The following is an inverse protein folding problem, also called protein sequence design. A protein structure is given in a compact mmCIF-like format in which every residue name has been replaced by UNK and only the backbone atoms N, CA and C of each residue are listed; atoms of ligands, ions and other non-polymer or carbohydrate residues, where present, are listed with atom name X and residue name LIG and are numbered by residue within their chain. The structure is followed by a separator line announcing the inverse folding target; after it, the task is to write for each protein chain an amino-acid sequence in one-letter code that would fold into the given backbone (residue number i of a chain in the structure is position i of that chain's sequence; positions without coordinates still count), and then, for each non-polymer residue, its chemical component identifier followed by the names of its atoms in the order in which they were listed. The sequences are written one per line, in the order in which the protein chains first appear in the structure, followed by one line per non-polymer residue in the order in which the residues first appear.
data_IF_041499001061
#
_entry.id   IF_041499001061
#
_cell.length_a   1.000
_cell.length_b   1.000
_cell.length_c   1.000
_cell.angle_alpha   90.00
_cell.angle_beta   90.00
_cell.angle_gamma   90.00
#
_symmetry.space_group_name_H-M   'P 1'
#
loop_
_entity.id
_entity.type
_entity.pdbx_description
1 polymer ?
#
# COMPACT_ATOMS: atom_id res chain seq x y z
N UNK A 1 -10.88 8.49 0.38
CA UNK A 1 -9.95 8.80 1.76
C UNK A 1 -10.32 8.28 3.16
N UNK A 2 -8.90 7.53 3.15
CA UNK A 2 -9.08 7.08 4.66
C UNK A 2 -9.09 8.01 5.86
N UNK A 3 -9.99 8.23 7.00
CA UNK A 3 -9.66 8.83 8.13
C UNK A 3 -9.56 8.45 9.51
N UNK A 4 -9.11 9.10 10.29
CA UNK A 4 -9.34 8.56 12.06
C UNK A 4 -10.56 8.32 12.58
N UNK A 5 -10.65 7.68 13.41
CA UNK A 5 -12.32 7.42 13.92
C UNK A 5 -12.00 6.70 15.03
N UNK A 6 -13.33 7.61 15.94
CA UNK A 6 -13.32 6.70 17.23
C UNK A 6 -14.64 6.45 17.63
N UNK A 7 -15.59 6.67 15.99
CA UNK A 7 -17.18 6.59 16.24
C UNK A 7 -16.83 5.13 16.42
N UNK A 8 -16.75 4.08 15.52
CA UNK A 8 -16.85 2.73 15.42
C UNK A 8 -15.61 1.67 15.53
N UNK A 9 -15.76 0.47 16.48
CA UNK A 9 -14.06 -0.14 16.05
C UNK A 9 -14.73 -1.00 15.32
N UNK A 10 -13.33 -1.44 14.46
CA UNK A 10 -12.99 -1.56 13.25
C UNK A 10 -12.86 -3.26 13.15
N UNK A 11 -12.24 -3.79 12.07
CA UNK A 11 -11.96 -5.08 11.79
C UNK A 11 -10.74 -5.54 11.40
N UNK A 12 -9.92 -6.55 11.86
CA UNK A 12 -8.63 -6.44 11.55
C UNK A 12 -8.94 -7.89 10.00
N UNK A 13 -7.91 -7.86 9.93
CA UNK A 13 -7.75 -8.69 8.51
C UNK A 13 -6.17 -9.26 8.50
N UNK A 14 -6.13 -10.84 7.52
CA UNK A 14 -4.95 -11.76 7.63
C UNK A 14 -3.97 -10.54 7.39
N UNK A 15 -2.72 -10.82 7.74
CA UNK A 15 -1.51 -9.99 6.85
C UNK A 15 -0.63 -10.36 6.43
N UNK A 16 -0.63 -10.23 5.36
CA UNK A 16 0.75 -10.67 4.67
C UNK A 16 1.43 -9.55 4.46
N UNK A 17 2.91 -9.50 4.48
CA UNK A 17 4.08 -8.48 4.19
C UNK A 17 4.85 -9.02 2.59
N UNK A 18 5.18 -7.70 2.46
CA UNK A 18 5.64 -7.65 0.90
C UNK A 18 6.80 -8.96 0.58
N UNK A 19 7.67 -8.65 1.76
CA UNK A 19 8.59 -9.08 1.90
C UNK A 19 8.17 -11.09 2.29
N UNK A 20 6.97 -11.42 2.57
CA UNK A 20 6.30 -12.69 3.01
C UNK A 20 5.72 -12.94 1.17
N UNK A 21 5.74 -12.02 0.10
CA UNK A 21 4.70 -12.48 -0.74
C UNK A 21 5.77 -13.31 -1.91
N UNK A 22 5.20 -14.09 -2.53
CA UNK A 22 6.32 -15.04 -3.86
C UNK A 22 6.60 -14.08 -5.04
N UNK A 23 7.81 -14.07 -5.89
CA UNK A 23 8.14 -13.12 -6.70
C UNK A 23 7.02 -13.04 -7.65
N UNK A 24 6.55 -13.83 -7.87
CA UNK A 24 5.35 -13.73 -8.92
C UNK A 24 4.23 -13.28 -8.60
N UNK A 25 3.96 -12.77 -7.43
CA UNK A 25 2.79 -11.89 -6.57
C UNK A 25 3.67 -10.70 -6.49
N UNK A 26 4.89 -10.50 -6.24
CA UNK A 26 5.29 -8.96 -6.12
C UNK A 26 5.55 -8.60 -7.74
N UNK A 27 6.05 -9.51 -8.86
CA UNK A 27 6.08 -8.84 -9.82
C UNK A 27 4.72 -8.39 -10.51
N UNK A 28 4.08 -9.38 -10.51
CA UNK A 28 2.41 -9.40 -10.95
C UNK A 28 1.76 -7.84 -10.12
N UNK A 29 2.10 -7.65 -8.86
CA UNK A 29 1.90 -6.25 -8.38
C UNK A 29 3.00 -5.26 -9.20
N UNK A 30 3.59 -5.06 -9.41
CA UNK A 30 4.58 -4.17 -9.97
C UNK A 30 4.34 -3.82 -11.54
N UNK A 31 3.66 -4.83 -12.12
CA UNK A 31 3.63 -4.30 -13.45
C UNK A 31 2.60 -4.27 -14.28
N UNK A 32 1.35 -4.85 -12.90
CA UNK A 32 -0.18 -4.77 -13.28
C UNK A 32 -0.69 -3.35 -13.27
N UNK A 33 -1.14 -3.18 -14.65
CA UNK A 33 -2.00 -1.85 -14.93
C UNK A 33 -3.30 -1.73 -13.81
N UNK A 34 -3.52 -1.30 -12.97
CA UNK A 34 -4.61 -0.83 -12.23
C UNK A 34 -5.05 0.24 -12.49
N UNK A 35 -5.17 0.70 -13.60
CA UNK A 35 -5.71 2.35 -14.34
C UNK A 35 -4.62 3.03 -13.43
N UNK A 36 -5.26 4.45 -13.95
CA UNK A 36 -4.87 6.11 -13.34
C UNK A 36 -5.23 6.49 -11.99
N UNK A 37 -5.71 5.65 -11.37
CA UNK A 37 -6.83 6.08 -10.23
C UNK A 37 -6.31 5.06 -9.05
N UNK A 38 -5.78 3.97 -9.37
CA UNK A 38 -4.97 3.33 -8.09
C UNK A 38 -3.77 2.78 -8.68
N UNK A 39 -2.88 3.31 -7.86
CA UNK A 39 -1.36 2.91 -7.86
C UNK A 39 -0.92 2.32 -7.38
N UNK A 40 -0.28 0.94 -6.65
CA UNK A 40 -0.22 0.05 -5.48
C UNK A 40 0.98 0.65 -4.51
N UNK A 41 0.46 1.33 -3.55
CA UNK A 41 1.27 2.37 -2.62
C UNK A 41 2.90 1.53 -1.90
N UNK A 42 2.50 0.25 -2.25
CA UNK A 42 4.02 -0.55 -1.35
C UNK A 42 4.91 -1.37 -2.30
N UNK A 43 5.29 -1.45 -3.57
CA UNK A 43 5.76 -1.49 -4.55
C UNK A 43 6.91 -0.76 -4.47
N UNK A 44 7.87 -1.47 -4.93
CA UNK A 44 9.37 -1.08 -4.92
C UNK A 44 9.20 0.61 -5.82
N UNK A 45 8.60 0.35 -6.52
CA UNK A 45 8.58 2.34 -7.64
C UNK A 45 7.77 2.98 -7.12
N UNK A 46 7.15 2.70 -6.09
CA UNK A 46 6.44 3.77 -5.28
C UNK A 46 6.25 4.19 -4.12
N UNK A 47 7.19 2.78 -2.97
CA UNK A 47 7.20 2.90 -1.91
C UNK A 47 7.73 4.30 -0.97
N UNK A 48 9.44 4.31 -1.36
CA UNK A 48 9.71 6.10 -1.15
C UNK A 48 8.88 6.83 -1.49
N UNK A 49 8.71 7.04 -2.13
CA UNK A 49 7.58 8.23 -2.73
C UNK A 49 6.90 8.57 -1.91
N UNK A 50 6.00 7.68 -1.69
CA UNK A 50 4.93 7.47 -0.82
C UNK A 50 5.11 7.85 0.58
N UNK A 51 6.05 7.27 0.95
CA UNK A 51 7.06 7.86 2.48
C UNK A 51 7.04 9.12 2.43
N UNK A 52 7.46 9.63 1.42
CA UNK A 52 8.05 11.03 1.27
C UNK A 52 6.59 11.68 1.34
N UNK A 53 5.69 11.18 0.58
CA UNK A 53 4.45 12.28 0.72
C UNK A 53 3.78 11.74 1.82
N UNK A 54 3.86 10.90 2.18
CA UNK A 54 2.71 10.53 3.74
C UNK A 54 3.40 11.29 4.92
N UNK A 55 4.63 11.66 4.97
CA UNK A 55 5.45 12.62 5.90
C UNK A 55 5.02 13.40 6.44
N UNK A 56 4.17 13.45 7.94
CA UNK A 56 3.14 14.46 8.94
C UNK A 56 4.47 15.56 9.36
N UNK A 57 5.55 14.97 8.99
CA UNK A 57 6.72 16.90 9.71
C UNK A 57 7.95 16.65 8.92
N UNK A 58 8.36 17.96 8.44
CA UNK A 58 9.39 18.19 7.57
C UNK A 58 11.03 18.18 8.77
#
# INVERSE_FOLDING_TARGET
MLTLTDKRVGETQDLIIWEQLTEEARGALSETDFGKKAKVPFIDANFNANLETSRPFL
#
